data_IF_052773001299
#
_entry.id   IF_052773001299
#
_cell.length_a   1.000
_cell.length_b   1.000
_cell.length_c   1.000
_cell.angle_alpha   90.00
_cell.angle_beta   90.00
_cell.angle_gamma   90.00
#
_symmetry.space_group_name_H-M   'P 1'
#
loop_
_entity.id
_entity.type
_entity.pdbx_description
1 polymer ?
#
# COMPACT_ATOMS: atom_id res chain seq x y z
N UNK A 1 -39.55 -4.58 32.41
CA UNK A 1 -38.66 -4.19 32.03
C UNK A 1 -37.40 -5.48 31.18
N UNK A 2 -37.25 -6.66 31.39
CA UNK A 2 -36.59 -7.78 30.61
C UNK A 2 -37.22 -7.51 29.21
N UNK A 3 -38.10 -7.32 28.69
CA UNK A 3 -38.72 -7.74 27.06
C UNK A 3 -37.94 -6.46 26.66
N UNK A 4 -38.33 -5.03 27.11
CA UNK A 4 -37.55 -3.78 26.57
C UNK A 4 -36.43 -4.14 26.07
N UNK A 5 -35.02 -4.79 27.29
CA UNK A 5 -34.07 -5.00 26.76
C UNK A 5 -33.74 -6.15 25.66
N UNK A 6 -34.10 -7.00 25.60
CA UNK A 6 -34.66 -7.98 24.90
C UNK A 6 -34.33 -7.35 23.29
N UNK A 7 -35.19 -6.53 22.71
CA UNK A 7 -35.82 -5.80 21.68
C UNK A 7 -34.59 -5.27 21.61
N UNK A 8 -33.85 -4.56 22.35
CA UNK A 8 -32.49 -3.36 22.55
C UNK A 8 -31.41 -4.50 22.15
N UNK A 9 -31.59 -5.22 22.52
CA UNK A 9 -30.34 -6.48 21.62
C UNK A 9 -30.40 -7.05 19.98
N UNK A 10 -31.69 -7.39 20.13
CA UNK A 10 -32.27 -8.09 18.89
C UNK A 10 -31.83 -6.61 17.81
N UNK A 11 -32.51 -5.65 18.53
CA UNK A 11 -31.76 -4.34 16.81
C UNK A 11 -30.71 -4.02 17.16
N UNK A 12 -29.77 -3.81 18.25
CA UNK A 12 -28.25 -3.95 18.19
C UNK A 12 -27.61 -5.34 17.38
N UNK A 13 -27.98 -6.33 17.36
CA UNK A 13 -27.54 -7.40 16.32
C UNK A 13 -27.72 -7.63 14.92
N UNK A 14 -29.14 -6.54 14.99
CA UNK A 14 -29.78 -6.89 13.13
C UNK A 14 -28.77 -5.79 12.59
N UNK A 15 -28.46 -4.41 13.36
CA UNK A 15 -27.91 -3.28 13.31
C UNK A 15 -26.17 -3.70 12.40
N UNK A 16 -25.52 -4.55 13.59
CA UNK A 16 -24.73 -5.02 13.54
C UNK A 16 -24.38 -5.65 12.18
N UNK A 17 -25.05 -6.63 11.87
CA UNK A 17 -24.79 -7.53 10.76
C UNK A 17 -25.33 -6.83 9.39
N UNK A 18 -26.17 -5.64 9.58
CA UNK A 18 -26.55 -4.55 8.77
C UNK A 18 -25.18 -3.67 8.07
N UNK A 19 -24.35 -3.85 9.12
CA UNK A 19 -23.27 -2.58 9.25
C UNK A 19 -21.92 -4.08 8.64
N UNK A 20 -21.91 -5.31 8.91
CA UNK A 20 -20.91 -6.38 7.92
C UNK A 20 -20.84 -5.89 6.51
N UNK A 21 -21.26 -5.73 5.47
CA UNK A 21 -20.81 -5.74 3.98
C UNK A 21 -20.04 -4.35 3.96
N UNK A 22 -20.37 -2.98 5.07
CA UNK A 22 -19.59 -1.85 5.00
C UNK A 22 -17.86 -2.46 5.69
N UNK A 23 -17.62 -3.78 6.06
CA UNK A 23 -16.31 -4.03 6.51
C UNK A 23 -15.34 -4.42 5.26
N UNK A 24 -15.92 -4.64 4.26
CA UNK A 24 -15.16 -5.11 2.86
C UNK A 24 -14.30 -4.21 2.47
N UNK A 25 -13.77 -3.59 3.21
CA UNK A 25 -12.55 -2.91 3.20
C UNK A 25 -11.25 -4.05 2.15
N UNK A 26 -11.70 -4.86 1.06
CA UNK A 26 -10.77 -5.25 0.34
C UNK A 26 -9.57 -4.66 0.29
N UNK A 27 -8.36 -5.40 0.77
CA UNK A 27 -6.93 -4.84 0.05
C UNK A 27 -6.97 -5.10 -0.77
N UNK A 28 -6.71 -3.91 -1.38
CA UNK A 28 -6.23 -3.74 -3.29
C UNK A 28 -5.85 -4.92 -3.48
N UNK A 29 -6.15 -5.56 -4.40
CA UNK A 29 -6.12 -6.39 -5.81
C UNK A 29 -5.06 -6.44 -6.11
N UNK A 30 -3.39 -7.69 -5.14
CA UNK A 30 -2.13 -7.06 -5.72
C UNK A 30 -1.71 -6.99 -6.80
N UNK A 31 -1.70 -6.10 -7.56
CA UNK A 31 -0.85 -6.14 -8.70
C UNK A 31 0.31 -5.97 -9.08
N UNK A 32 0.13 -7.73 -9.82
CA UNK A 32 1.72 -8.60 -10.49
C UNK A 32 2.45 -7.33 -10.94
N UNK A 33 3.22 -6.88 -9.96
CA UNK A 33 4.46 -5.92 -10.79
C UNK A 33 5.33 -6.43 -11.25
N UNK A 34 5.77 -8.02 -11.29
CA UNK A 34 7.04 -8.81 -11.76
C UNK A 34 7.00 -8.95 -12.74
N UNK A 35 8.35 -9.11 -13.82
CA UNK A 35 8.42 -8.95 -15.23
C UNK A 35 7.70 -7.94 -15.91
N UNK A 36 7.13 -6.97 -14.94
CA UNK A 36 6.64 -5.71 -15.74
C UNK A 36 7.89 -4.80 -15.88
N UNK A 37 7.95 -3.77 -16.98
CA UNK A 37 8.38 -2.69 -16.78
C UNK A 37 8.97 -1.25 -15.94
N UNK A 38 9.44 -1.40 -15.16
CA UNK A 38 9.36 -0.13 -14.38
C UNK A 38 9.42 1.20 -15.36
N UNK A 39 8.82 2.60 -14.90
CA UNK A 39 8.88 3.78 -15.34
C UNK A 39 10.29 4.38 -15.26
N UNK A 40 10.80 5.00 -16.73
CA UNK A 40 11.97 5.73 -16.68
C UNK A 40 11.89 6.94 -15.63
N UNK A 41 12.96 7.21 -15.06
CA UNK A 41 12.71 8.45 -13.86
C UNK A 41 14.33 8.71 -14.09
N UNK A 42 14.19 10.16 -13.71
CA UNK A 42 15.62 10.83 -13.59
C UNK A 42 15.38 10.81 -11.98
N UNK A 43 16.89 11.24 -11.00
CA UNK A 43 17.28 11.08 -9.58
C UNK A 43 18.74 11.78 -9.60
N UNK A 44 18.14 12.70 -8.10
CA UNK A 44 19.30 13.39 -7.52
C UNK A 44 20.27 12.16 -7.26
N UNK A 45 21.51 12.33 -7.53
CA UNK A 45 22.58 11.63 -6.74
C UNK A 45 23.00 12.56 -5.51
N UNK A 46 23.81 11.86 -4.60
CA UNK A 46 25.15 12.49 -4.11
C UNK A 46 25.88 12.45 -4.49
N UNK A 47 26.56 12.44 -5.83
CA UNK A 47 27.52 12.47 -6.84
C UNK A 47 27.33 13.38 -7.53
N UNK A 48 26.47 14.74 -7.18
CA UNK A 48 26.33 16.39 -7.67
C UNK A 48 26.32 15.70 -8.94
N UNK A 49 25.28 15.12 -9.51
CA UNK A 49 24.27 14.91 -10.93
C UNK A 49 23.25 13.86 -10.86
N UNK A 50 22.71 14.17 -12.08
CA UNK A 50 21.73 13.31 -12.25
C UNK A 50 21.64 11.66 -12.75
N UNK A 51 20.73 11.07 -12.36
CA UNK A 51 20.76 9.55 -12.66
C UNK A 51 19.60 9.48 -13.95
N UNK A 52 19.92 8.87 -14.46
CA UNK A 52 18.82 8.59 -15.95
C UNK A 52 18.56 6.76 -16.12
N UNK A 53 17.66 6.40 -15.39
CA UNK A 53 17.39 5.11 -15.67
C UNK A 53 17.28 4.56 -16.72
N UNK A 54 16.90 4.79 -17.82
CA UNK A 54 16.68 4.50 -19.64
C UNK A 54 17.91 4.19 -20.19
N UNK A 55 18.94 5.15 -19.81
CA UNK A 55 19.71 5.46 -20.29
C UNK A 55 21.21 4.95 -20.08
N UNK A 56 21.52 4.81 -18.56
CA UNK A 56 22.26 4.26 -18.20
C UNK A 56 22.17 2.81 -17.29
N UNK A 57 20.87 2.31 -16.72
CA UNK A 57 20.40 1.10 -16.30
C UNK A 57 19.80 0.47 -17.20
N UNK A 58 18.73 1.10 -17.93
CA UNK A 58 17.59 -0.48 -18.96
C UNK A 58 18.41 -1.09 -19.69
N UNK A 59 18.40 -2.68 -19.60
CA UNK A 59 19.07 -3.41 -20.42
C UNK A 59 20.29 -3.20 -20.76
N UNK A 60 21.40 -2.61 -19.41
CA UNK A 60 22.84 -3.08 -19.17
C UNK A 60 23.05 -3.63 -18.13
N UNK A 61 22.32 -3.11 -17.03
CA UNK A 61 22.56 -3.83 -15.65
C UNK A 61 21.54 -3.89 -14.80
N UNK A 62 22.01 -5.33 -13.57
CA UNK A 62 20.82 -5.16 -13.10
C UNK A 62 20.80 -4.35 -11.97
N UNK A 63 19.47 -3.81 -11.62
CA UNK A 63 19.35 -2.25 -10.59
C UNK A 63 18.64 -2.75 -9.25
N UNK A 64 18.94 -2.82 -8.48
CA UNK A 64 18.58 -3.01 -7.07
C UNK A 64 18.48 -1.08 -6.35
N UNK A 65 16.66 -0.84 -5.98
CA UNK A 65 16.68 0.25 -5.85
C UNK A 65 16.02 0.17 -4.05
N UNK A 66 16.16 0.85 -3.02
CA UNK A 66 15.94 0.49 -2.28
C UNK A 66 15.53 1.76 -1.50
N UNK A 67 14.52 1.85 -0.59
CA UNK A 67 14.17 3.22 0.39
C UNK A 67 14.30 3.22 1.22
N UNK A 68 14.51 4.19 2.61
CA UNK A 68 14.04 4.36 3.87
C UNK A 68 13.38 5.11 3.93
N UNK A 69 12.73 5.49 5.38
CA UNK A 69 11.91 6.26 5.63
C UNK A 69 12.90 7.88 6.05
N UNK A 70 13.80 8.08 6.58
CA UNK A 70 14.29 9.08 6.92
C UNK A 70 15.70 9.16 6.83
N UNK A 71 16.61 9.90 6.62
CA UNK A 71 18.02 9.96 6.98
C UNK A 71 18.31 10.13 8.53
N UNK A 72 19.15 9.77 9.23
CA UNK A 72 19.68 9.62 10.57
C UNK A 72 18.66 9.46 11.80
N UNK A 73 18.00 8.62 11.20
CA UNK A 73 16.84 7.47 11.99
C UNK A 73 17.23 6.24 11.96
N UNK A 74 17.74 5.27 13.31
CA UNK A 74 17.92 4.04 13.62
C UNK A 74 16.72 3.28 12.65
N UNK A 75 17.26 2.15 12.43
CA UNK A 75 16.51 0.87 11.71
C UNK A 75 15.41 0.16 13.00
#
# INVERSE_FOLDING_TARGET
MRIKVIYGWVFLAMLLLFLLPLSEVKAAKKVELVGKETLNFTLPSTQDRLINYADEYYGKHYLIITFFPAAFTPV
#
